data_IF_028114033958
#
_entry.id   IF_028114033958
#
_cell.length_a   1.000
_cell.length_b   1.000
_cell.length_c   1.000
_cell.angle_alpha   90.00
_cell.angle_beta   90.00
_cell.angle_gamma   90.00
#
_symmetry.space_group_name_H-M   'P 1'
#
loop_
_entity.id
_entity.type
_entity.pdbx_description
1 polymer ?
#
# COMPACT_ATOMS: atom_id res chain seq x y z
N UNK A 1 -27.47 5.00 2.29
CA UNK A 1 -26.54 4.02 3.35
C UNK A 1 -26.44 5.03 4.28
N UNK A 2 -25.36 4.28 5.41
CA UNK A 2 -25.66 4.89 6.53
C UNK A 2 -24.84 6.81 6.48
N UNK A 3 -24.56 7.20 5.62
CA UNK A 3 -23.98 8.59 5.22
C UNK A 3 -25.27 9.58 5.05
N UNK A 4 -26.56 8.50 4.02
CA UNK A 4 -27.74 9.44 3.95
C UNK A 4 -28.80 9.11 4.87
N UNK A 5 -28.63 8.36 5.70
CA UNK A 5 -29.26 8.14 7.16
C UNK A 5 -29.06 9.33 7.92
N UNK A 6 -27.36 9.13 8.80
CA UNK A 6 -27.20 10.47 9.42
C UNK A 6 -27.15 12.26 8.33
N UNK A 7 -27.29 11.79 7.37
CA UNK A 7 -27.32 13.47 6.96
C UNK A 7 -28.84 14.30 6.56
N UNK A 8 -30.00 12.99 6.25
CA UNK A 8 -31.17 13.21 5.99
C UNK A 8 -32.28 12.60 7.12
N UNK A 9 -32.02 11.76 7.85
CA UNK A 9 -32.79 11.16 8.56
C UNK A 9 -32.44 11.31 9.84
N UNK A 10 -31.41 11.09 10.26
CA UNK A 10 -31.56 11.59 11.76
C UNK A 10 -31.24 13.22 12.16
N UNK A 11 -31.46 13.96 11.22
CA UNK A 11 -31.43 15.27 11.33
C UNK A 11 -33.15 15.55 12.08
N UNK A 12 -34.04 14.89 11.76
CA UNK A 12 -35.41 14.92 10.79
C UNK A 12 -36.19 14.57 12.76
N UNK A 13 -36.91 14.89 12.93
CA UNK A 13 -37.37 14.18 14.38
C UNK A 13 -38.79 13.65 14.11
N UNK A 14 -39.11 14.34 12.99
CA UNK A 14 -40.32 13.88 12.33
C UNK A 14 -40.45 12.23 11.62
N UNK A 15 -39.29 12.51 11.31
CA UNK A 15 -38.88 10.95 10.32
C UNK A 15 -38.62 9.90 11.21
N UNK A 16 -37.60 9.93 12.26
CA UNK A 16 -37.36 9.55 13.61
C UNK A 16 -38.11 8.84 14.27
N UNK A 17 -39.65 9.23 14.74
CA UNK A 17 -40.70 8.72 15.21
C UNK A 17 -41.95 7.72 14.53
N UNK A 18 -41.41 7.78 12.98
CA UNK A 18 -41.96 7.33 11.59
C UNK A 18 -41.24 5.96 11.75
N UNK A 19 -40.33 5.87 11.12
CA UNK A 19 -39.24 4.76 10.59
C UNK A 19 -38.36 4.13 11.87
N UNK A 20 -38.31 2.69 11.85
CA UNK A 20 -37.45 1.92 12.52
C UNK A 20 -36.45 1.77 11.96
N UNK A 21 -35.55 1.80 12.39
CA UNK A 21 -33.70 1.57 11.39
C UNK A 21 -33.91 -0.57 11.61
N UNK A 22 -33.07 -0.26 10.90
CA UNK A 22 -32.75 -1.85 10.43
C UNK A 22 -31.99 -1.86 9.83
N UNK A 23 -30.89 -2.39 10.47
CA UNK A 23 -29.41 -2.56 9.85
C UNK A 23 -29.19 -3.44 8.99
N UNK A 24 -28.49 -3.56 7.31
CA UNK A 24 -28.33 -3.91 6.86
C UNK A 24 -26.63 -4.56 6.70
N UNK A 25 -26.29 -5.79 7.13
CA UNK A 25 -25.07 -5.83 7.29
C UNK A 25 -24.41 -6.70 5.49
N UNK A 26 -23.31 -6.15 5.31
CA UNK A 26 -22.44 -6.67 4.12
C UNK A 26 -22.62 -8.02 4.49
N UNK A 27 -22.91 -8.98 3.65
CA UNK A 27 -23.10 -10.86 3.30
C UNK A 27 -21.73 -10.98 3.46
N UNK A 28 -21.74 -12.32 4.44
CA UNK A 28 -20.19 -13.32 4.51
C UNK A 28 -19.94 -13.61 3.11
N UNK A 29 -18.54 -13.78 2.94
CA UNK A 29 -18.01 -14.90 1.52
C UNK A 29 -19.21 -16.13 1.52
N UNK A 30 -19.32 -16.69 2.35
CA UNK A 30 -20.20 -18.12 2.19
C UNK A 30 -21.88 -17.05 1.32
N UNK A 31 -22.56 -16.43 1.80
CA UNK A 31 -23.69 -15.81 1.23
C UNK A 31 -23.58 -15.42 0.24
N UNK A 32 -22.26 -14.79 -0.08
CA UNK A 32 -21.91 -14.03 -1.45
C UNK A 32 -21.87 -14.79 -2.51
N UNK A 33 -21.17 -16.15 -1.95
CA UNK A 33 -21.03 -17.40 -2.99
C UNK A 33 -22.70 -17.95 -3.27
N UNK A 34 -23.97 -17.73 -2.27
CA UNK A 34 -24.51 -18.82 -2.33
C UNK A 34 -25.36 -17.13 -3.39
N UNK A 35 -25.22 -16.10 -3.46
CA UNK A 35 -26.61 -14.93 -4.24
C UNK A 35 -25.75 -15.24 -5.34
N UNK A 36 -24.37 -15.31 -6.17
CA UNK A 36 -24.35 -15.06 -6.97
C UNK A 36 -24.47 -16.10 -7.77
N UNK A 37 -23.99 -17.46 -7.50
CA UNK A 37 -24.80 -19.06 -7.46
C UNK A 37 -26.48 -18.54 -8.63
N UNK A 38 -27.10 -17.77 -7.45
CA UNK A 38 -28.77 -17.71 -7.76
C UNK A 38 -28.50 -16.91 -8.91
N UNK A 39 -27.58 -15.80 -9.24
CA UNK A 39 -27.48 -14.54 -10.07
C UNK A 39 -26.69 -15.33 -11.42
N UNK A 40 -26.17 -16.55 -11.35
CA UNK A 40 -25.46 -17.17 -12.46
C UNK A 40 -25.76 -17.10 -13.54
N UNK A 41 -27.44 -18.15 -13.79
CA UNK A 41 -28.22 -17.87 -15.22
C UNK A 41 -28.32 -16.39 -15.59
N UNK A 42 -28.51 -15.64 -15.32
CA UNK A 42 -29.00 -14.32 -15.94
C UNK A 42 -27.70 -13.10 -16.33
N UNK A 43 -26.60 -13.93 -15.54
CA UNK A 43 -25.23 -13.49 -16.06
C UNK A 43 -24.91 -13.95 -17.40
N UNK A 44 -24.51 -15.70 -17.32
CA UNK A 44 -24.67 -16.68 -18.31
C UNK A 44 -25.89 -16.19 -19.98
N UNK A 45 -27.20 -16.10 -19.58
CA UNK A 45 -27.68 -15.66 -20.75
C UNK A 45 -27.35 -14.67 -21.27
N UNK A 46 -27.25 -13.59 -20.28
CA UNK A 46 -26.92 -12.09 -20.79
C UNK A 46 -25.67 -11.80 -21.57
N UNK A 47 -24.90 -12.51 -21.17
CA UNK A 47 -23.09 -12.58 -21.61
C UNK A 47 -22.86 -13.48 -22.70
N UNK A 48 -24.01 -14.71 -23.06
CA UNK A 48 -23.54 -16.03 -23.81
C UNK A 48 -22.51 -16.54 -23.48
N UNK A 49 -21.77 -16.81 -21.98
CA UNK A 49 -21.14 -17.30 -21.40
C UNK A 49 -21.22 -18.58 -20.40
N UNK A 50 -20.51 -19.14 -20.14
CA UNK A 50 -21.01 -19.88 -18.94
C UNK A 50 -19.74 -19.97 -17.96
N UNK A 51 -20.12 -19.80 -16.37
CA UNK A 51 -18.75 -19.46 -15.62
C UNK A 51 -18.92 -20.73 -14.41
N UNK A 52 -17.44 -21.12 -14.56
CA UNK A 52 -17.23 -22.53 -13.92
C UNK A 52 -16.89 -22.10 -12.03
N UNK A 53 -17.86 -23.14 -11.20
CA UNK A 53 -18.30 -22.76 -10.16
C UNK A 53 -17.30 -22.00 -8.84
N UNK A 54 -15.51 -22.52 -9.74
CA UNK A 54 -14.57 -21.97 -9.28
C UNK A 54 -14.57 -20.53 -9.30
N UNK A 55 -14.43 -20.21 -10.45
CA UNK A 55 -14.76 -18.78 -11.43
C UNK A 55 -15.65 -17.50 -10.07
N UNK A 56 -16.96 -18.59 -9.68
CA UNK A 56 -17.40 -17.77 -8.79
C UNK A 56 -16.78 -17.64 -7.49
N UNK A 57 -16.40 -18.93 -7.05
CA UNK A 57 -15.86 -18.34 -5.83
C UNK A 57 -14.24 -17.30 -5.74
N UNK A 58 -13.55 -17.89 -6.59
CA UNK A 58 -12.45 -17.07 -6.99
C UNK A 58 -13.08 -15.20 -6.91
N UNK A 59 -14.03 -15.12 -7.44
CA UNK A 59 -14.36 -13.73 -7.84
C UNK A 59 -14.68 -12.61 -6.31
N UNK A 60 -15.82 -13.80 -5.38
CA UNK A 60 -15.89 -13.73 -4.27
C UNK A 60 -14.79 -13.04 -3.48
N UNK A 61 -13.75 -14.29 -3.42
CA UNK A 61 -12.62 -14.51 -2.25
C UNK A 61 -12.00 -13.02 -2.79
N UNK A 62 -11.20 -13.26 -4.28
CA UNK A 62 -10.50 -12.10 -4.37
C UNK A 62 -10.94 -10.45 -4.51
N UNK A 63 -12.44 -10.23 -4.95
CA UNK A 63 -12.71 -9.27 -4.95
C UNK A 63 -12.96 -8.88 -3.07
N UNK A 64 -13.04 -9.55 -2.58
CA UNK A 64 -13.08 -9.24 -1.14
C UNK A 64 -11.67 -8.83 -0.36
N UNK A 65 -10.66 -9.85 -1.12
CA UNK A 65 -9.19 -9.17 -0.97
C UNK A 65 -8.86 -7.88 -1.05
N UNK A 66 -8.97 -7.53 -2.26
CA UNK A 66 -8.32 -6.86 -3.51
C UNK A 66 -9.36 -5.67 -3.57
N UNK A 67 -10.43 -5.19 -3.48
CA UNK A 67 -11.02 -4.46 -4.04
C UNK A 67 -12.19 -3.95 -2.81
N UNK A 68 -11.31 -3.02 -1.75
CA UNK A 68 -11.87 -2.23 -0.48
C UNK A 68 -12.27 -0.89 -0.77
N UNK A 69 -12.69 -0.39 -1.40
CA UNK A 69 -13.80 0.90 -1.49
C UNK A 69 -15.15 0.44 -1.42
N UNK A 70 -15.52 -0.86 -1.97
CA UNK A 70 -16.61 -1.70 -2.01
C UNK A 70 -17.27 -2.65 -1.80
N UNK A 71 -18.28 -2.98 -1.26
CA UNK A 71 -18.55 -3.82 -0.11
C UNK A 71 -19.77 -5.15 -1.32
N UNK A 72 -19.30 -6.77 -0.68
CA UNK A 72 -20.12 -7.18 -0.86
C UNK A 72 -21.72 -7.39 -0.89
N UNK A 73 -22.80 -7.60 -1.66
CA UNK A 73 -21.98 -8.68 -2.89
C UNK A 73 -21.77 -7.90 -4.34
N UNK A 74 -21.98 -6.78 -4.02
CA UNK A 74 -22.08 -5.86 -5.48
C UNK A 74 -20.31 -5.88 -6.54
N UNK A 75 -19.41 -5.17 -5.20
CA UNK A 75 -18.32 -6.06 -5.70
C UNK A 75 -17.86 -7.38 -6.51
N UNK A 76 -18.34 -8.14 -6.33
CA UNK A 76 -18.30 -9.14 -6.83
C UNK A 76 -19.20 -9.90 -7.69
N UNK A 77 -20.33 -9.08 -7.82
CA UNK A 77 -21.34 -9.09 -9.14
C UNK A 77 -20.46 -8.40 -10.15
N UNK A 78 -19.96 -7.16 -10.22
CA UNK A 78 -19.35 -6.41 -10.88
C UNK A 78 -17.65 -7.02 -11.60
N UNK A 79 -17.58 -7.54 -11.10
CA UNK A 79 -16.88 -8.47 -11.45
C UNK A 79 -17.14 -9.75 -12.53
N UNK A 80 -17.87 -10.03 -12.34
CA UNK A 80 -18.76 -11.07 -12.86
C UNK A 80 -19.10 -10.40 -14.01
N UNK A 81 -19.85 -9.55 -13.80
CA UNK A 81 -20.37 -8.77 -15.18
C UNK A 81 -19.61 -8.29 -16.16
N UNK A 82 -18.12 -7.68 -15.16
CA UNK A 82 -17.62 -7.39 -16.33
C UNK A 82 -16.72 -8.15 -17.09
N UNK A 83 -16.40 -9.54 -16.72
CA UNK A 83 -15.89 -10.01 -17.39
C UNK A 83 -16.42 -10.93 -18.41
N UNK A 84 -18.08 -11.14 -18.32
CA UNK A 84 -19.02 -11.35 -19.07
C UNK A 84 -18.88 -10.11 -20.35
N UNK A 85 -18.85 -9.01 -19.86
CA UNK A 85 -18.68 -7.61 -20.83
C UNK A 85 -17.83 -7.84 -21.74
N UNK A 86 -15.93 -8.04 -20.95
CA UNK A 86 -14.80 -8.09 -22.15
C UNK A 86 -15.03 -9.23 -23.25
N UNK A 87 -15.81 -10.35 -22.62
CA UNK A 87 -16.08 -11.10 -23.71
C UNK A 87 -16.72 -10.97 -24.72
N UNK A 88 -18.17 -9.88 -24.54
CA UNK A 88 -18.88 -9.37 -25.67
C UNK A 88 -17.86 -8.36 -26.36
N UNK A 89 -16.83 -7.77 -26.06
CA UNK A 89 -15.96 -6.77 -26.83
C UNK A 89 -14.56 -7.40 -27.77
N UNK A 90 -14.73 -8.75 -27.59
CA UNK A 90 -14.10 -9.75 -28.15
C UNK A 90 -14.56 -10.27 -29.71
N UNK A 91 -13.96 -10.19 -30.88
CA UNK A 91 -14.90 -10.51 -31.75
C UNK A 91 -15.65 -12.44 -31.80
N UNK A 92 -16.36 -13.09 -32.40
CA UNK A 92 -17.59 -13.73 -31.80
C UNK A 92 -16.15 -15.43 -32.05
N UNK A 93 -15.64 -15.11 -33.20
CA UNK A 93 -14.21 -16.58 -33.22
C UNK A 93 -13.39 -16.54 -31.83
N UNK A 94 -12.79 -15.57 -31.40
CA UNK A 94 -11.98 -15.33 -30.34
C UNK A 94 -12.89 -15.31 -28.78
N UNK A 95 -14.20 -15.27 -28.53
CA UNK A 95 -14.66 -15.33 -27.27
C UNK A 95 -14.74 -16.40 -26.73
N UNK A 96 -14.24 -16.66 -25.79
CA UNK A 96 -14.66 -17.72 -24.58
C UNK A 96 -15.57 -18.05 -24.15
N UNK A 97 -16.55 -19.28 -24.79
CA UNK A 97 -17.55 -19.57 -23.81
C UNK A 97 -17.74 -19.91 -22.77
N UNK A 98 -16.67 -20.32 -22.04
CA UNK A 98 -15.98 -20.64 -20.62
C UNK A 98 -15.25 -20.17 -19.24
N UNK A 99 -15.88 -19.26 -18.78
CA UNK A 99 -14.81 -18.14 -17.66
C UNK A 99 -14.43 -19.41 -16.61
N UNK A 100 -13.07 -19.57 -16.40
CA UNK A 100 -12.44 -19.79 -15.31
C UNK A 100 -11.41 -18.77 -14.32
N UNK A 101 -11.22 -19.53 -13.17
CA UNK A 101 -10.88 -18.51 -12.06
C UNK A 101 -9.66 -17.37 -13.16
N UNK A 102 -9.10 -18.08 -14.25
CA UNK A 102 -8.16 -16.75 -14.86
C UNK A 102 -8.17 -15.51 -15.32
N UNK A 103 -9.95 -15.64 -16.26
CA UNK A 103 -10.00 -14.90 -15.98
C UNK A 103 -11.23 -13.52 -15.01
N UNK A 104 -10.95 -14.21 -14.04
CA UNK A 104 -11.32 -13.63 -13.03
C UNK A 104 -10.49 -12.72 -12.35
N UNK A 105 -9.17 -13.61 -12.58
CA UNK A 105 -8.29 -12.53 -11.91
C UNK A 105 -7.41 -11.66 -12.65
N UNK A 106 -7.51 -11.26 -13.96
CA UNK A 106 -7.53 -10.79 -14.85
C UNK A 106 -8.08 -9.55 -14.98
N UNK A 107 -9.77 -9.58 -14.50
CA UNK A 107 -10.47 -8.56 -14.12
C UNK A 107 -9.98 -7.82 -12.99
N UNK A 108 -10.37 -9.01 -11.63
CA UNK A 108 -10.09 -8.24 -10.60
C UNK A 108 -8.22 -7.19 -10.45
N UNK A 109 -7.49 -7.93 -11.76
CA UNK A 109 -6.28 -7.13 -11.65
C UNK A 109 -6.31 -6.00 -12.16
N UNK A 110 -7.36 -5.69 -13.10
CA UNK A 110 -7.31 -4.50 -13.41
C UNK A 110 -8.50 -3.48 -13.04
N UNK A 111 -9.67 -3.97 -12.29
CA UNK A 111 -10.45 -3.35 -11.61
C UNK A 111 -9.66 -2.70 -9.82
N UNK A 112 -8.75 -3.59 -9.34
CA UNK A 112 -7.82 -3.01 -8.70
C UNK A 112 -6.50 -2.51 -8.74
N UNK A 113 -6.41 -2.33 -9.93
CA UNK A 113 -4.92 -1.99 -10.43
C UNK A 113 -3.92 -2.27 -9.72
N UNK A 114 -3.73 -3.76 -9.84
CA UNK A 114 -2.76 -4.26 -9.50
C UNK A 114 -2.40 -5.77 -10.68
N UNK A 115 -1.21 -5.79 -10.93
CA UNK A 115 -0.68 -6.27 -12.25
C UNK A 115 -1.44 -7.78 -12.24
N UNK A 116 -1.52 -8.00 -13.08
CA UNK A 116 -2.18 -9.67 -13.46
C UNK A 116 -1.17 -10.96 -12.95
N UNK A 117 -0.34 -10.34 -12.74
CA UNK A 117 1.12 -11.29 -12.60
C UNK A 117 0.62 -11.48 -10.59
N UNK A 118 0.48 -9.92 -10.45
CA UNK A 118 0.25 -10.19 -8.59
C UNK A 118 -0.94 -11.14 -7.81
N UNK A 119 -2.02 -11.19 -8.73
CA UNK A 119 -3.35 -12.36 -8.65
C UNK A 119 -2.81 -13.21 -8.37
N UNK A 120 -1.74 -13.67 -9.56
CA UNK A 120 -1.41 -15.17 -9.27
C UNK A 120 0.24 -15.89 -9.03
N UNK A 121 0.64 -14.85 -9.17
CA UNK A 121 2.10 -14.88 -8.32
C UNK A 121 1.83 -15.06 -6.80
N UNK A 122 1.87 -16.03 -6.31
CA UNK A 122 2.70 -16.33 -4.69
C UNK A 122 3.66 -14.61 -4.50
N UNK A 123 2.87 -13.68 -3.77
CA UNK A 123 3.80 -13.23 -3.21
C UNK A 123 5.53 -13.22 -2.22
N UNK A 124 4.75 -14.53 -2.15
CA UNK A 124 5.58 -15.41 -1.20
C UNK A 124 6.84 -16.19 -2.05
N UNK A 125 7.23 -15.88 -3.45
CA UNK A 125 7.78 -16.49 -4.75
C UNK A 125 8.61 -15.36 -4.94
N UNK A 126 7.76 -14.32 -4.84
CA UNK A 126 8.90 -13.16 -5.48
C UNK A 126 10.04 -12.54 -3.79
N UNK A 127 8.94 -12.77 -2.72
CA UNK A 127 9.68 -12.58 -1.30
C UNK A 127 10.73 -13.66 -1.16
N UNK A 128 10.69 -15.04 -1.53
CA UNK A 128 11.29 -15.60 -1.60
C UNK A 128 12.82 -15.68 -2.43
N UNK A 129 12.99 -14.75 -2.99
CA UNK A 129 13.65 -14.65 -3.98
C UNK A 129 14.43 -13.15 -4.11
N UNK A 130 14.01 -12.39 -3.06
CA UNK A 130 13.66 -10.76 -3.21
C UNK A 130 15.20 -10.35 -3.11
N UNK A 131 16.02 -10.80 -1.97
CA UNK A 131 17.39 -10.77 -1.79
C UNK A 131 18.75 -10.86 -2.69
N UNK A 132 18.38 -11.85 -3.47
CA UNK A 132 19.06 -12.27 -4.76
C UNK A 132 18.65 -11.27 -5.51
N UNK A 133 17.76 -10.91 -5.75
CA UNK A 133 17.24 -10.67 -7.13
C UNK A 133 17.71 -8.75 -6.85
N UNK A 134 17.56 -7.99 -5.26
CA UNK A 134 17.97 -6.91 -4.68
C UNK A 134 19.59 -6.98 -5.29
N UNK A 135 20.18 -8.01 -4.97
CA UNK A 135 21.57 -7.82 -4.94
C UNK A 135 22.10 -7.94 -5.97
N UNK A 136 21.35 -8.06 -7.59
CA UNK A 136 21.94 -7.89 -8.79
C UNK A 136 21.50 -7.05 -9.58
N UNK A 137 20.92 -6.08 -8.86
CA UNK A 137 20.07 -4.60 -9.65
C UNK A 137 20.98 -3.54 -8.72
N UNK A 138 21.31 -3.92 -6.96
CA UNK A 138 22.21 -2.90 -6.46
C UNK A 138 23.25 -3.62 -5.91
N UNK A 139 24.75 -2.69 -6.63
CA UNK A 139 25.97 -3.24 -6.59
C UNK A 139 26.08 -2.41 -4.86
N UNK A 140 26.99 -3.33 -3.98
CA UNK A 140 27.25 -3.40 -2.38
C UNK A 140 25.77 -3.55 -1.39
N UNK A 141 25.79 -2.66 -0.04
CA UNK A 141 24.34 -2.74 0.57
C UNK A 141 24.02 -3.84 0.92
N UNK A 142 25.15 -4.96 1.05
CA UNK A 142 24.29 -6.55 1.01
C UNK A 142 23.73 -6.79 2.68
N UNK A 143 24.14 -5.65 3.49
CA UNK A 143 23.69 -6.05 4.71
C UNK A 143 22.48 -5.17 4.94
N UNK A 144 22.32 -4.06 4.11
CA UNK A 144 20.75 -3.08 3.93
C UNK A 144 19.99 -4.22 3.40
N UNK A 145 20.13 -4.62 1.88
CA UNK A 145 18.91 -5.59 1.63
C UNK A 145 18.85 -7.25 2.27
N UNK A 146 19.66 -7.30 2.92
CA UNK A 146 19.58 -8.76 3.68
C UNK A 146 18.33 -8.64 4.88
N UNK A 147 18.28 -6.81 5.51
CA UNK A 147 17.70 -6.30 6.64
C UNK A 147 16.29 -6.46 6.09
N UNK A 148 16.44 -5.35 4.82
CA UNK A 148 14.96 -5.26 4.12
C UNK A 148 14.63 -6.57 4.01
N UNK A 149 15.14 -7.34 2.89
CA UNK A 149 14.75 -8.90 2.54
C UNK A 149 14.05 -9.66 3.49
N UNK A 150 14.90 -9.66 5.04
CA UNK A 150 13.88 -10.43 6.19
C UNK A 150 12.99 -9.70 6.37
N UNK A 151 12.81 -8.52 7.03
CA UNK A 151 11.48 -7.58 7.08
C UNK A 151 10.48 -8.29 6.96
N UNK A 152 10.84 -7.49 4.95
CA UNK A 152 9.86 -7.97 4.69
C UNK A 152 8.62 -9.22 3.78
N UNK A 153 9.81 -10.76 4.31
CA UNK A 153 9.69 -12.00 4.10
C UNK A 153 8.93 -12.11 5.85
N UNK A 154 9.34 -11.62 7.02
CA UNK A 154 8.75 -11.80 7.86
C UNK A 154 7.26 -11.57 8.17
N UNK A 155 6.74 -9.76 7.48
CA UNK A 155 5.64 -8.83 7.54
C UNK A 155 5.01 -9.69 6.49
N UNK A 156 5.15 -10.20 5.65
CA UNK A 156 4.30 -11.49 4.48
C UNK A 156 4.18 -12.96 5.27
N UNK A 157 4.60 -13.07 5.95
CA UNK A 157 4.84 -14.76 7.07
C UNK A 157 3.33 -14.92 7.55
N UNK A 158 2.22 -13.81 7.40
CA UNK A 158 0.94 -14.04 8.41
C UNK A 158 1.02 -13.56 9.95
N UNK A 159 2.35 -13.11 10.32
CA UNK A 159 2.62 -12.86 11.61
C UNK A 159 2.46 -11.30 11.49
N UNK A 160 1.52 -10.53 10.97
CA UNK A 160 1.39 -9.25 10.82
C UNK A 160 -0.13 -9.11 11.09
N UNK A 161 -0.53 -7.87 11.36
CA UNK A 161 -1.92 -7.40 11.50
C UNK A 161 -2.12 -6.93 10.01
N UNK A 162 -3.61 -7.55 9.62
CA UNK A 162 -4.16 -7.15 8.16
C UNK A 162 -4.10 -6.08 8.03
N UNK A 163 -4.68 -5.17 9.03
CA UNK A 163 -4.50 -3.46 8.87
C UNK A 163 -3.79 -3.26 8.66
N UNK A 164 -2.58 -3.25 8.57
CA UNK A 164 -1.14 -2.72 8.69
C UNK A 164 -0.54 -2.68 7.23
N UNK A 165 0.13 -1.90 6.99
CA UNK A 165 1.07 -1.76 5.43
C UNK A 165 2.22 -2.80 5.25
N UNK A 166 2.36 -3.02 4.34
CA UNK A 166 2.99 -4.16 3.84
C UNK A 166 4.39 -4.36 5.14
N UNK A 167 4.86 -3.20 4.96
CA UNK A 167 5.88 -2.91 5.60
C UNK A 167 6.35 -1.41 5.89
N UNK A 168 6.88 -0.89 6.98
CA UNK A 168 7.66 0.09 7.16
C UNK A 168 8.81 0.46 7.07
N UNK A 169 9.91 0.89 6.53
CA UNK A 169 11.21 0.65 6.22
C UNK A 169 11.76 2.65 6.53
N UNK A 170 12.85 2.49 7.80
CA UNK A 170 13.30 3.79 7.89
C UNK A 170 15.37 3.58 6.83
N UNK A 171 15.34 4.08 5.91
CA UNK A 171 16.77 4.10 5.24
C UNK A 171 17.98 4.88 6.04
N UNK A 172 18.42 4.55 6.92
CA UNK A 172 19.35 5.54 7.57
C UNK A 172 20.82 5.46 6.56
N UNK A 173 21.91 6.56 6.73
CA UNK A 173 22.84 6.54 6.20
C UNK A 173 22.88 7.52 4.87
N UNK A 174 24.26 7.81 4.99
CA UNK A 174 24.87 8.99 3.57
C UNK A 174 23.52 9.50 2.25
N UNK A 175 24.29 10.52 1.86
CA UNK A 175 23.74 10.81 0.19
C UNK A 175 24.51 9.89 -0.75
N UNK A 176 23.94 9.76 -1.69
CA UNK A 176 24.31 9.20 -2.91
C UNK A 176 24.30 7.59 -2.27
N UNK A 177 24.54 7.01 -1.53
CA UNK A 177 24.93 5.37 -1.12
C UNK A 177 23.83 4.32 -1.80
N UNK A 178 22.66 5.07 -2.09
CA UNK A 178 21.71 3.79 -3.32
C UNK A 178 20.27 3.20 -2.59
N UNK A 179 20.15 4.34 -1.27
CA UNK A 179 19.04 4.66 -0.43
C UNK A 179 17.47 4.21 -1.63
N UNK A 180 17.64 5.45 -2.12
CA UNK A 180 16.46 5.54 -2.97
C UNK A 180 16.39 4.54 -4.50
N UNK A 181 17.77 3.74 -4.64
CA UNK A 181 17.69 3.20 -5.92
C UNK A 181 17.22 1.52 -5.07
N UNK A 182 17.68 1.20 -4.15
CA UNK A 182 17.15 0.08 -3.34
C UNK A 182 15.61 -0.24 -3.39
N UNK A 183 14.88 1.27 -3.34
CA UNK A 183 13.52 1.35 -2.97
C UNK A 183 12.75 1.17 -4.51
N UNK A 184 13.68 1.95 -6.11
CA UNK A 184 13.24 2.02 -7.25
C UNK A 184 12.92 0.15 -7.34
N UNK A 185 14.58 0.03 -6.67
CA UNK A 185 14.68 -2.11 -7.62
C UNK A 185 13.65 -2.88 -6.90
N UNK A 186 13.45 -2.22 -5.16
CA UNK A 186 11.91 -2.98 -4.48
C UNK A 186 10.53 -2.71 -5.64
N UNK A 187 10.32 -2.11 -6.07
CA UNK A 187 8.93 -1.67 -7.17
C UNK A 187 9.44 -2.28 -8.18
N UNK A 188 10.42 -2.24 -9.04
CA UNK A 188 10.63 -2.87 -9.84
C UNK A 188 10.12 -4.51 -9.76
N UNK A 189 10.86 -4.84 -8.47
CA UNK A 189 10.98 -6.37 -8.47
C UNK A 189 9.47 -7.14 -7.86
N UNK A 190 9.06 -6.36 -7.56
CA UNK A 190 7.44 -6.46 -7.46
C UNK A 190 6.05 -6.27 -8.23
N UNK A 191 7.06 -5.29 -9.43
CA UNK A 191 6.06 -5.08 -10.66
C UNK A 191 5.43 -3.76 -10.06
N UNK A 192 5.42 -3.23 -9.00
CA UNK A 192 4.72 -2.30 -8.32
C UNK A 192 4.87 -0.96 -8.73
N UNK A 193 3.96 0.24 -8.96
CA UNK A 193 4.68 1.55 -9.19
C UNK A 193 5.78 2.07 -7.55
N UNK A 194 6.14 3.29 -7.79
CA UNK A 194 6.74 3.56 -6.99
C UNK A 194 6.61 4.94 -6.77
N UNK A 195 5.52 5.72 -5.90
CA UNK A 195 5.12 6.98 -5.44
C UNK A 195 6.40 8.02 -4.70
N UNK A 196 7.11 8.84 -5.11
CA UNK A 196 7.80 9.61 -4.39
C UNK A 196 7.45 10.95 -4.02
N UNK A 197 7.73 11.03 -2.98
CA UNK A 197 7.86 12.82 -2.27
C UNK A 197 9.24 13.19 -1.30
N UNK A 198 9.24 14.03 -1.90
CA UNK A 198 10.62 15.02 -1.05
C UNK A 198 10.04 15.49 -0.23
N UNK A 199 10.63 15.33 1.19
CA UNK A 199 10.41 16.02 1.90
C UNK A 199 10.94 17.29 2.60
N UNK A 200 11.68 17.45 2.07
CA UNK A 200 12.33 19.15 1.73
C UNK A 200 11.13 20.19 1.26
N UNK A 201 9.88 19.34 0.56
CA UNK A 201 8.93 20.25 0.02
C UNK A 201 7.86 20.51 0.66
N UNK A 202 8.31 19.68 2.59
CA UNK A 202 7.04 19.89 3.09
C UNK A 202 7.53 19.94 4.45
N UNK A 203 8.66 21.43 4.71
CA UNK A 203 9.19 21.85 5.85
C UNK A 203 8.02 22.64 6.76
N UNK A 204 7.11 23.25 5.53
CA UNK A 204 6.43 24.04 6.23
C UNK A 204 5.00 23.37 6.73
N UNK A 205 4.19 24.18 7.90
CA UNK A 205 2.81 23.64 8.10
C UNK A 205 1.89 23.48 7.13
N UNK A 206 1.95 24.65 6.30
CA UNK A 206 0.78 24.71 4.93
C UNK A 206 1.45 23.91 4.22
N UNK A 207 2.39 23.01 3.71
CA UNK A 207 2.65 22.28 2.87
C UNK A 207 2.06 20.94 2.84
N UNK A 208 1.97 20.42 4.27
CA UNK A 208 1.39 19.25 5.20
C UNK A 208 0.04 18.99 4.70
N UNK A 209 -0.78 20.52 4.73
CA UNK A 209 -2.14 20.66 4.31
C UNK A 209 -2.58 20.11 2.82
N UNK A 210 -0.95 20.87 1.87
CA UNK A 210 -1.24 20.17 0.71
C UNK A 210 -1.19 18.82 0.00
N UNK A 211 -0.08 18.10 1.28
CA UNK A 211 0.20 17.13 0.99
C UNK A 211 -0.91 15.75 1.36
N UNK A 212 -1.94 15.87 2.39
CA UNK A 212 -2.82 14.83 3.05
C UNK A 212 -4.21 16.07 2.41
N UNK A 213 -4.18 17.10 2.45
CA UNK A 213 -6.15 17.71 1.78
C UNK A 213 -6.04 18.78 2.59
N UNK A 214 -6.56 20.17 2.15
CA UNK A 214 -6.40 21.31 3.15
C UNK A 214 -7.99 21.29 3.98
N UNK A 215 -7.89 21.60 5.14
CA UNK A 215 -9.55 21.64 6.05
C UNK A 215 -10.32 22.49 5.32
N UNK A 216 -11.79 22.66 5.99
CA UNK A 216 -12.66 23.59 5.14
C UNK A 216 -11.97 24.45 5.66
N UNK A 217 -12.70 25.85 5.20
CA UNK A 217 -11.84 27.32 5.27
C UNK A 217 -10.92 27.96 4.90
N UNK A 218 -9.41 26.77 4.17
CA UNK A 218 -8.07 27.04 3.96
C UNK A 218 -8.14 27.21 2.09
N UNK A 219 -7.18 27.85 1.59
CA UNK A 219 -7.06 27.83 0.10
C UNK A 219 -6.77 26.53 0.09
N UNK A 220 -7.17 25.68 -1.19
CA UNK A 220 -7.03 24.45 -1.86
C UNK A 220 -8.16 23.86 -0.97
N UNK A 221 -8.81 23.81 -0.13
CA UNK A 221 -9.87 23.09 0.28
C UNK A 221 -10.42 22.18 -0.90
N UNK A 222 -10.88 22.72 -1.99
CA UNK A 222 -11.74 21.86 -3.24
C UNK A 222 -10.57 21.02 -3.71
N UNK A 223 -9.22 21.14 -3.61
CA UNK A 223 -7.90 20.15 -3.74
C UNK A 223 -7.56 18.84 -3.05
N UNK A 224 -8.06 17.99 -3.63
CA UNK A 224 -7.47 16.55 -2.69
C UNK A 224 -6.27 16.40 -2.12
N UNK A 225 -5.23 16.05 -0.99
CA UNK A 225 -4.22 16.05 -0.79
C UNK A 225 -3.61 15.06 -2.16
N UNK A 226 -1.93 15.31 -2.55
CA UNK A 226 -1.23 14.55 -3.04
C UNK A 226 -0.79 13.77 -2.69
N UNK A 227 -0.86 13.12 -1.57
CA UNK A 227 -0.47 11.93 -0.95
C UNK A 227 -1.69 10.53 -0.86
N UNK A 228 -2.70 11.29 -0.42
CA UNK A 228 -4.07 10.69 -0.50
C UNK A 228 -4.57 10.16 -1.43
N UNK A 229 -4.63 11.51 -3.14
CA UNK A 229 -4.96 10.79 -3.95
C UNK A 229 -4.20 10.05 -4.32
N UNK A 230 -2.78 10.18 -4.92
CA UNK A 230 -1.92 9.10 -4.91
C UNK A 230 -2.16 7.76 -4.73
N UNK A 231 -2.39 7.52 -3.42
CA UNK A 231 -2.78 6.03 -2.52
C UNK A 231 -4.07 5.99 -3.09
N UNK A 232 -4.63 7.32 -3.14
CA UNK A 232 -5.89 6.23 -3.86
C UNK A 232 -6.39 5.97 -5.51
N UNK A 233 -5.26 6.32 -5.92
CA UNK A 233 -5.02 5.93 -7.33
C UNK A 233 -4.58 4.55 -7.33
N UNK A 234 -3.39 4.90 -6.62
CA UNK A 234 -2.41 3.65 -6.75
C UNK A 234 -2.60 3.08 -5.78
N UNK A 235 -3.21 2.10 -4.90
CA UNK A 235 -3.49 1.34 -3.97
C UNK A 235 -2.09 0.30 -3.56
N UNK A 236 -1.49 -0.29 -4.47
CA UNK A 236 -0.55 -0.91 -4.37
C UNK A 236 0.74 -0.30 -4.80
N UNK A 237 1.88 -0.05 -4.30
CA UNK A 237 2.81 0.90 -4.69
C UNK A 237 3.84 1.02 -3.21
N UNK A 238 4.98 0.86 -3.69
CA UNK A 238 5.90 1.23 -3.11
C UNK A 238 5.86 2.93 -2.57
N UNK A 239 5.85 3.42 -1.49
CA UNK A 239 5.64 4.79 -1.09
C UNK A 239 7.36 5.28 -0.39
N UNK A 240 8.12 6.62 -1.10
CA UNK A 240 9.08 6.52 -1.03
C UNK A 240 9.27 7.79 -0.42
N UNK A 241 9.38 8.02 1.25
CA UNK A 241 9.41 9.92 1.45
C UNK A 241 10.92 10.04 1.68
N UNK A 242 11.34 10.54 0.64
CA UNK A 242 12.92 11.30 0.87
C UNK A 242 12.80 11.76 1.89
N UNK A 243 14.09 12.21 2.62
CA UNK A 243 14.77 13.21 3.61
C UNK A 243 13.53 12.99 4.69
N UNK A 244 13.37 12.34 5.25
CA UNK A 244 11.79 12.38 6.34
C UNK A 244 12.59 13.57 7.41
N UNK A 245 13.93 13.44 7.64
CA UNK A 245 14.11 14.31 8.71
C UNK A 245 13.52 16.04 8.48
N UNK A 246 13.55 16.35 7.20
CA UNK A 246 13.03 17.51 6.93
C UNK A 246 11.52 18.06 6.76
N UNK A 247 10.96 17.11 6.93
CA UNK A 247 9.50 17.17 6.95
C UNK A 247 8.90 17.77 8.36
N UNK A 248 8.08 18.58 8.06
CA UNK A 248 7.49 19.39 9.53
C UNK A 248 6.85 18.20 10.53
N UNK A 249 6.93 18.65 11.92
CA UNK A 249 6.75 17.67 12.71
C UNK A 249 5.48 17.10 12.45
N UNK A 250 4.29 17.61 12.11
CA UNK A 250 2.92 17.43 12.11
C UNK A 250 2.18 15.97 11.19
N UNK A 251 3.95 15.80 9.85
CA UNK A 251 3.56 14.53 9.64
C UNK A 251 3.92 13.32 10.10
N UNK A 252 4.74 13.10 10.97
CA UNK A 252 5.18 12.44 11.67
C UNK A 252 3.64 11.37 12.75
N UNK A 253 3.17 12.44 13.20
CA UNK A 253 1.84 11.76 13.82
C UNK A 253 0.56 11.16 12.79
N UNK A 254 0.29 11.91 11.16
CA UNK A 254 -0.12 11.32 10.42
C UNK A 254 0.47 9.71 9.85
N UNK A 255 2.04 9.71 9.78
CA UNK A 255 2.56 8.39 9.56
C UNK A 255 2.58 7.76 11.07
N UNK A 256 2.47 7.67 12.01
CA UNK A 256 2.17 6.95 13.01
C UNK A 256 0.53 6.60 12.71
N UNK A 257 -0.37 7.19 12.21
CA UNK A 257 -1.51 6.65 12.22
C UNK A 257 -1.67 5.36 11.15
N UNK A 258 -0.92 6.37 10.14
CA UNK A 258 -0.38 5.23 8.72
C UNK A 258 -0.41 3.52 9.23
N UNK A 259 0.91 3.74 9.72
CA UNK A 259 1.80 2.45 10.54
C UNK A 259 0.64 1.87 11.19
N UNK A 260 -0.14 2.40 12.25
CA UNK A 260 -1.09 1.50 13.04
C UNK A 260 -2.33 1.09 12.28
N UNK A 261 -3.16 1.67 11.85
CA UNK A 261 -4.18 1.20 10.94
C UNK A 261 -4.42 1.02 9.33
N UNK A 262 -3.41 1.17 9.14
CA UNK A 262 -3.18 1.29 7.46
C UNK A 262 -4.11 1.67 6.54
N UNK A 263 -4.58 2.91 7.16
CA UNK A 263 -5.51 3.95 6.97
C UNK A 263 -5.72 5.44 6.92
N UNK A 264 -5.55 6.32 6.50
CA UNK A 264 -5.67 7.86 6.45
C UNK A 264 -6.75 8.43 6.09
N UNK A 265 -7.68 9.17 6.93
CA UNK A 265 -8.73 10.06 6.70
C UNK A 265 -8.49 11.49 6.30
N UNK A 266 -8.54 11.98 5.43
CA UNK A 266 -8.35 13.32 4.67
C UNK A 266 -9.64 13.78 5.82
N UNK A 267 -9.07 15.44 5.56
CA UNK A 267 -10.31 16.44 6.51
C UNK A 267 -11.57 16.35 5.68
N UNK A 268 -11.64 15.99 4.22
CA UNK A 268 -12.70 16.03 3.46
C UNK A 268 -13.82 14.68 4.01
N UNK A 269 -13.01 13.68 5.37
CA UNK A 269 -13.91 12.65 5.34
C UNK A 269 -13.48 11.24 4.18
N UNK A 270 -12.64 11.66 3.70
CA UNK A 270 -12.49 10.05 2.45
C UNK A 270 -10.98 9.71 3.10
N UNK A 271 -11.19 8.11 3.00
CA UNK A 271 -10.49 7.66 4.04
C UNK A 271 -9.95 6.49 2.90
N UNK A 272 -8.36 6.64 2.67
CA UNK A 272 -7.67 6.28 1.68
C UNK A 272 -7.05 4.55 2.58
N UNK A 273 -6.57 3.67 1.94
CA UNK A 273 -5.98 2.42 2.26
C UNK A 273 -4.69 2.03 2.12
N UNK A 274 -3.78 1.88 3.03
CA UNK A 274 -2.08 1.46 2.46
C UNK A 274 -2.04 0.49 3.22
N UNK A 275 -2.78 -0.53 3.33
CA UNK A 275 -2.79 -1.89 3.63
C UNK A 275 -1.42 -2.40 2.88
N UNK A 276 -2.24 -2.04 1.28
CA UNK A 276 -1.45 -2.49 0.40
C UNK A 276 0.12 -2.00 0.10
N UNK A 277 0.26 -0.82 0.38
CA UNK A 277 1.52 0.00 0.77
C UNK A 277 3.00 -0.52 1.18
N UNK A 278 4.04 -0.62 0.59
CA UNK A 278 5.37 -0.33 1.43
C UNK A 278 5.74 0.63 1.53
N UNK A 279 6.24 1.19 2.80
CA UNK A 279 6.42 2.59 3.21
C UNK A 279 7.82 2.73 3.28
N UNK A 280 8.71 3.21 2.74
CA UNK A 280 9.70 3.72 2.96
C UNK A 280 10.12 4.70 2.95
N UNK A 281 11.15 5.41 3.86
CA UNK A 281 11.21 6.61 4.46
C UNK A 281 13.13 6.92 4.31
N UNK A 282 13.36 7.47 3.60
CA UNK A 282 15.15 7.99 3.83
C UNK A 282 15.48 9.09 4.24
N UNK A 283 16.61 9.00 5.51
CA UNK A 283 17.00 10.00 6.48
C UNK A 283 18.70 9.68 5.84
N UNK A 284 19.52 11.01 6.37
CA UNK A 284 20.63 11.22 6.47
C UNK A 284 21.22 11.22 7.68
N UNK A 285 20.32 11.08 8.65
CA UNK A 285 20.69 10.64 10.17
C UNK A 285 22.06 9.56 9.66
N UNK A 286 22.69 9.97 10.88
CA UNK A 286 24.20 8.99 10.79
C UNK A 286 25.31 9.20 10.27
N UNK A 287 24.90 10.00 8.87
CA UNK A 287 26.21 10.38 7.93
C UNK A 287 27.23 10.98 8.38
N UNK A 288 27.33 12.35 9.19
CA UNK A 288 28.34 13.05 9.83
C UNK A 288 28.98 12.22 11.07
N UNK A 289 28.16 11.44 11.77
CA UNK A 289 28.66 10.77 12.77
C UNK A 289 29.49 9.62 12.21
N UNK A 290 29.29 8.63 10.76
CA UNK A 290 29.47 7.38 10.56
C UNK A 290 30.98 8.28 9.49
N UNK A 291 31.04 9.39 9.28
CA UNK A 291 32.31 10.14 8.57
C UNK A 291 33.25 10.48 9.69
N UNK A 292 33.27 10.96 10.71
CA UNK A 292 34.08 10.85 12.03
C UNK A 292 34.82 9.87 12.35
N UNK A 293 36.16 10.04 11.89
CA UNK A 293 37.11 8.71 12.80
C UNK A 293 37.27 9.62 14.23
N UNK A 294 36.63 8.47 14.99
CA UNK A 294 37.01 8.48 16.28
C UNK A 294 38.67 8.44 16.65
N UNK A 295 39.04 9.62 17.15
CA UNK A 295 40.18 9.67 17.70
C UNK A 295 40.27 10.10 19.44
N UNK A 296 40.17 8.56 19.98
CA UNK A 296 39.46 8.03 21.11
C UNK A 296 39.63 6.90 21.95
N UNK A 297 40.42 6.15 22.60
CA UNK A 297 40.13 5.29 23.06
C UNK A 297 39.01 4.42 23.78
N UNK A 298 38.05 4.20 23.09
CA UNK A 298 36.94 3.67 23.15
C UNK A 298 36.36 2.93 21.56
N UNK A 299 36.57 1.96 21.68
CA UNK A 299 36.23 0.72 20.31
C UNK A 299 34.20 1.18 20.09
N UNK A 300 33.76 2.33 20.23
CA UNK A 300 32.32 2.86 19.24
C UNK A 300 32.49 2.26 17.88
N UNK A 301 31.84 1.01 17.63
CA UNK A 301 31.79 0.77 16.05
C UNK A 301 30.99 1.49 15.77
N UNK A 302 31.35 2.10 14.33
CA UNK A 302 30.82 3.28 13.68
C UNK A 302 29.09 2.72 13.00
N UNK A 303 29.23 1.35 13.19
CA UNK A 303 27.18 1.06 13.07
C UNK A 303 26.58 1.28 14.40
N UNK A 304 27.05 1.74 15.98
CA UNK A 304 26.55 2.15 17.17
C UNK A 304 26.61 3.45 16.78
N UNK A 305 27.70 4.52 16.35
CA UNK A 305 27.24 5.93 16.30
C UNK A 305 25.64 6.25 15.48
N UNK A 306 25.86 5.13 14.12
CA UNK A 306 24.59 5.47 13.30
C UNK A 306 23.20 5.12 13.95
N UNK A 307 23.08 4.17 14.57
CA UNK A 307 21.77 3.83 15.43
C UNK A 307 21.36 4.88 16.43
N UNK A 308 22.44 5.42 17.27
CA UNK A 308 22.81 6.37 17.46
C UNK A 308 22.20 7.89 18.09
N UNK A 309 22.39 8.35 16.50
CA UNK A 309 22.19 9.14 15.88
C UNK A 309 20.52 9.20 15.36
N UNK A 310 19.86 8.27 14.64
CA UNK A 310 18.91 7.78 14.77
C UNK A 310 17.68 7.64 15.59
N UNK A 311 18.61 6.89 17.23
CA UNK A 311 17.76 7.13 18.30
C UNK A 311 17.17 8.41 19.07
N UNK A 312 18.38 9.46 18.60
CA UNK A 312 18.35 10.98 19.15
C UNK A 312 17.00 11.93 18.29
N UNK A 313 17.34 11.50 16.54
CA UNK A 313 16.49 12.06 15.56
C UNK A 313 14.44 11.89 15.62
N UNK A 314 14.31 10.16 16.26
CA UNK A 314 13.58 9.68 15.91
C UNK A 314 12.72 9.36 17.49
N UNK A 315 11.58 9.65 17.62
CA UNK A 315 11.14 9.55 18.99
C UNK A 315 11.10 8.01 19.10
N UNK A 316 11.04 7.41 20.32
CA UNK A 316 10.88 5.77 20.38
C UNK A 316 9.48 5.47 19.91
N UNK A 317 8.25 6.33 20.37
CA UNK A 317 7.02 5.85 19.17
C UNK A 317 7.12 5.68 18.03
N UNK A 318 7.73 6.44 17.01
CA UNK A 318 7.88 6.59 16.14
C UNK A 318 8.80 5.10 15.32
N UNK A 319 9.64 5.06 15.91
CA UNK A 319 10.74 3.58 15.75
C UNK A 319 10.25 2.50 15.97
N UNK A 320 9.08 2.46 17.32
CA UNK A 320 8.87 1.01 17.35
C UNK A 320 7.45 0.55 16.26
N UNK A 321 7.27 1.32 15.07
CA UNK A 321 6.17 1.27 14.32
C UNK A 321 7.09 1.07 13.37
N UNK A 322 8.37 1.00 13.22
CA UNK A 322 8.99 0.28 12.00
C UNK A 322 9.35 -1.10 12.27
N UNK A 323 8.93 -2.08 10.90
CA UNK A 323 9.55 -3.15 11.09
C UNK A 323 10.88 -3.52 10.54
N UNK A 324 11.92 -2.11 10.00
CA UNK A 324 13.00 -2.36 10.35
C UNK A 324 13.78 -0.73 10.45
N UNK A 325 14.60 -0.78 10.71
CA UNK A 325 15.49 0.27 10.46
C UNK A 325 17.11 -0.23 9.62
N UNK A 326 17.40 0.22 8.22
CA UNK A 326 18.17 -0.29 7.46
C UNK A 326 19.07 0.24 6.98
N UNK A 327 20.47 0.52 7.56
CA UNK A 327 21.57 0.84 7.93
C UNK A 327 22.65 0.84 6.49
N UNK A 328 22.76 1.61 5.64
CA UNK A 328 23.27 1.77 4.50
C UNK A 328 24.81 2.84 4.68
N UNK A 329 25.73 2.33 4.22
CA UNK A 329 27.13 2.29 4.17
C UNK A 329 27.45 3.02 3.42
N UNK A 330 29.18 4.08 3.36
CA UNK A 330 29.47 4.43 2.32
C UNK A 330 29.99 3.25 1.22
N UNK A 331 30.04 3.58 -0.26
CA UNK A 331 30.13 2.83 -0.99
C UNK A 331 31.82 2.65 -1.10
N UNK A 332 32.07 1.63 -1.33
CA UNK A 332 33.42 0.97 -1.37
C UNK A 332 33.71 1.51 -2.47
N UNK A 333 35.44 1.68 -2.64
CA UNK A 333 35.80 2.11 -4.19
C UNK A 333 35.73 0.95 -5.15
N UNK A 334 35.73 -0.22 -4.99
CA UNK A 334 35.65 -1.44 -5.50
C UNK A 334 33.83 -1.79 -6.23
N UNK A 335 33.32 -0.75 -5.60
CA UNK A 335 31.52 -0.50 -5.68
C UNK A 335 31.37 0.16 -7.32
N UNK A 336 31.93 1.41 -6.73
CA UNK A 336 32.41 2.73 -7.85
C UNK A 336 32.74 2.52 -9.10
N UNK A 337 33.94 1.69 -9.16
CA UNK A 337 34.16 1.60 -10.21
C UNK A 337 33.99 0.59 -11.35
N UNK A 338 33.02 -0.56 -10.86
CA UNK A 338 32.22 -1.02 -11.67
C UNK A 338 30.89 -0.62 -12.53
#
# INVERSE_FOLDING_TARGET
>A
TYKEFRNHFEKDRALLRRFQKIDVNEPTIEDTIKILRGLRTAFEDHHKVKYTPDAIKTAVELSARYINDRKLPDKAIDVIDEVGAMQMLVPPSKRKKTITAREIEQVIATMARIPPKSVSSDDKKVLEHLERDLKRLVFGQDKAIEVLSSAMKLSRAGLRDADKPIGSFLFSGPTGVGKTEVARSLAEIMGIPLQRFDMSEYMERHSISRLIGAPPGYVGFDQGGLLTDAIDQQPHCVLLLDEIEKAHPDLFNILLQVMDNGRLTDHHGKTVDFRNVVLIMTTNAGASDMARQGIGFGDVSKADAGDEAVKKMFTPEFRNRLDAIVPFAYLLPEVVSR
#
